data_IF_431539196090
#
_entry.id   IF_431539196090
#
_cell.length_a   1.000
_cell.length_b   1.000
_cell.length_c   1.000
_cell.angle_alpha   90.00
_cell.angle_beta   90.00
_cell.angle_gamma   90.00
#
_symmetry.space_group_name_H-M   'P 1'
#
loop_
_entity.id
_entity.type
_entity.pdbx_description
1 polymer ?
#
# COMPACT_ATOMS: atom_id res chain seq x y z
N UNK A 1 15.06 19.20 1.73
CA UNK A 1 14.82 17.34 1.77
C UNK A 1 15.11 16.89 0.47
N UNK A 2 15.39 15.68 0.54
CA UNK A 2 16.09 14.84 -0.39
C UNK A 2 13.99 14.26 -0.44
N UNK A 3 13.66 13.86 -1.94
CA UNK A 3 12.03 13.45 -1.63
C UNK A 3 12.61 11.77 -1.87
N UNK A 4 11.75 10.68 -0.96
CA UNK A 4 11.81 9.55 -1.02
C UNK A 4 10.80 8.72 -2.09
N UNK A 5 11.79 8.23 -3.13
CA UNK A 5 11.01 7.24 -3.93
C UNK A 5 10.53 6.29 -3.63
N UNK A 6 9.49 5.35 -3.68
CA UNK A 6 8.97 4.33 -3.49
C UNK A 6 8.38 3.71 -4.74
N UNK A 7 9.00 2.36 -5.37
CA UNK A 7 9.04 1.80 -6.50
C UNK A 7 7.57 0.93 -5.77
N UNK A 8 6.44 0.91 -7.02
CA UNK A 8 5.26 0.22 -6.77
C UNK A 8 5.49 -1.47 -7.25
N UNK A 9 6.21 -2.38 -6.50
CA UNK A 9 5.80 -3.59 -7.63
C UNK A 9 4.46 -4.59 -7.27
N UNK A 10 3.94 -3.72 -5.98
CA UNK A 10 2.58 -4.12 -5.89
C UNK A 10 2.16 -5.65 -6.20
N UNK A 11 1.38 -6.05 -6.93
CA UNK A 11 1.04 -7.75 -7.07
C UNK A 11 1.61 -7.90 -8.70
N UNK A 12 2.27 -7.41 -9.24
CA UNK A 12 2.98 -7.64 -10.39
C UNK A 12 3.95 -8.61 -10.69
N UNK A 13 4.23 -9.27 -9.78
CA UNK A 13 4.76 -10.17 -9.84
C UNK A 13 3.84 -11.67 -9.59
N UNK A 14 2.44 -11.49 -10.02
CA UNK A 14 1.68 -12.70 -10.35
C UNK A 14 2.03 -13.87 -9.78
N UNK A 15 2.22 -14.09 -8.18
CA UNK A 15 2.39 -15.04 -6.86
C UNK A 15 3.89 -15.89 -7.14
N UNK A 16 4.34 -14.84 -8.15
CA UNK A 16 6.28 -15.86 -8.54
C UNK A 16 7.16 -15.00 -7.17
N UNK A 17 7.81 -15.25 -6.62
CA UNK A 17 8.55 -14.79 -6.19
C UNK A 17 10.35 -14.59 -6.50
N UNK A 18 10.70 -15.08 -7.48
CA UNK A 18 11.54 -15.04 -8.10
C UNK A 18 11.12 -13.76 -8.98
N UNK A 19 9.70 -13.72 -9.89
CA UNK A 19 9.77 -12.30 -10.56
C UNK A 19 9.91 -11.18 -9.27
N UNK A 20 9.04 -11.85 -8.23
CA UNK A 20 9.36 -10.16 -7.15
C UNK A 20 10.85 -10.36 -6.78
N UNK A 21 11.83 -10.77 -7.00
CA UNK A 21 12.88 -10.80 -6.33
C UNK A 21 13.66 -9.88 -7.95
N UNK A 22 13.43 -10.07 -9.02
CA UNK A 22 13.77 -9.58 -10.31
C UNK A 22 13.59 -7.80 -10.10
N UNK A 23 11.98 -7.74 -10.06
CA UNK A 23 11.27 -6.63 -9.75
C UNK A 23 12.08 -5.87 -8.29
N UNK A 24 12.57 -6.50 -7.25
CA UNK A 24 13.17 -5.61 -6.59
C UNK A 24 14.49 -5.02 -6.81
N UNK A 25 15.78 -6.03 -7.48
CA UNK A 25 16.75 -6.04 -8.05
C UNK A 25 16.72 -4.84 -9.11
N UNK A 26 15.27 -4.70 -9.80
CA UNK A 26 15.46 -3.69 -10.92
C UNK A 26 14.82 -2.18 -10.15
N UNK A 27 14.15 -2.19 -9.35
CA UNK A 27 13.81 -0.80 -8.02
C UNK A 27 15.25 -0.61 -7.56
N UNK A 28 16.07 -1.59 -7.21
CA UNK A 28 17.50 -1.38 -6.13
C UNK A 28 18.22 -0.38 -7.57
N UNK A 29 18.76 -1.10 -8.47
CA UNK A 29 19.35 -0.78 -9.92
C UNK A 29 19.08 0.62 -10.59
N UNK A 30 17.40 1.08 -10.72
CA UNK A 30 17.29 2.09 -10.73
C UNK A 30 17.81 3.61 -9.60
N UNK A 31 18.04 2.91 -8.80
CA UNK A 31 18.41 3.78 -7.53
C UNK A 31 17.05 4.53 -6.66
N UNK A 32 16.22 3.66 -6.24
CA UNK A 32 14.76 4.17 -5.74
C UNK A 32 14.97 3.82 -4.39
N UNK A 33 14.36 4.25 -3.04
CA UNK A 33 15.07 4.06 -1.51
C UNK A 33 14.04 2.62 -0.85
N UNK A 34 13.16 2.73 -1.46
CA UNK A 34 11.97 1.51 -0.92
C UNK A 34 11.31 0.80 -2.55
N UNK A 35 11.29 -0.82 -2.31
CA UNK A 35 10.59 -1.06 -3.24
C UNK A 35 9.34 -1.95 -2.31
N UNK A 36 7.96 -1.81 -2.77
CA UNK A 36 6.80 -1.50 -2.40
C UNK A 36 5.82 -3.07 -2.80
N UNK A 37 5.57 -3.75 -2.16
CA UNK A 37 4.28 -4.92 -2.43
C UNK A 37 3.43 -4.65 -1.90
N UNK A 38 2.48 -5.85 -1.82
CA UNK A 38 0.70 -5.60 -1.05
C UNK A 38 1.03 -7.26 -0.66
N UNK A 39 0.17 -7.18 1.03
CA UNK A 39 0.24 -8.68 1.60
C UNK A 39 -1.44 -8.49 1.73
N UNK A 40 -2.13 -9.53 1.43
CA UNK A 40 -3.50 -10.12 1.87
C UNK A 40 -3.41 -11.76 1.99
N UNK A 41 -4.40 -11.57 3.31
CA UNK A 41 -5.49 -13.37 3.20
C UNK A 41 -6.10 -13.15 2.14
N UNK A 42 -6.30 -13.69 0.70
CA UNK A 42 -7.52 -13.32 0.30
C UNK A 42 -8.85 -13.41 0.66
N UNK A 43 -9.18 -14.40 1.00
CA UNK A 43 -10.29 -14.71 2.22
C UNK A 43 -10.74 -13.91 3.17
N UNK A 44 -9.78 -12.91 3.83
CA UNK A 44 -10.43 -11.42 4.20
C UNK A 44 -10.46 -10.48 3.84
N UNK A 45 -10.00 -10.34 2.50
CA UNK A 45 -10.55 -9.25 2.10
C UNK A 45 -11.41 -9.52 0.46
N UNK A 46 -11.46 -10.47 0.32
CA UNK A 46 -12.60 -10.49 -1.27
C UNK A 46 -13.86 -12.02 -0.39
N UNK A 47 -14.67 -11.53 -0.77
CA UNK A 47 -15.83 -11.94 -0.68
C UNK A 47 -15.94 -13.03 -1.80
N UNK A 48 -16.77 -14.18 -1.26
CA UNK A 48 -16.82 -15.25 -2.52
C UNK A 48 -17.88 -14.96 -3.49
N UNK A 49 -18.56 -13.53 -3.14
CA UNK A 49 -19.93 -13.36 -4.28
C UNK A 49 -19.34 -12.07 -5.13
N UNK A 50 -17.85 -11.43 -4.96
CA UNK A 50 -17.39 -10.84 -4.97
C UNK A 50 -17.63 -10.40 -6.67
N UNK A 51 -17.50 -9.68 -7.79
CA UNK A 51 -17.63 -9.58 -9.27
C UNK A 51 -16.25 -8.66 -9.21
N UNK A 52 -15.15 -9.29 -10.34
CA UNK A 52 -14.51 -8.28 -10.48
C UNK A 52 -14.79 -7.06 -11.14
N UNK A 53 -13.99 -6.53 -11.25
CA UNK A 53 -14.46 -4.85 -11.68
C UNK A 53 -13.77 -4.93 -13.37
N UNK A 54 -14.94 -3.94 -13.98
CA UNK A 54 -14.36 -3.67 -15.66
C UNK A 54 -13.66 -3.96 -15.88
N UNK A 55 -12.54 -3.42 -15.88
CA UNK A 55 -11.14 -2.67 -16.44
C UNK A 55 -10.40 -4.23 -15.73
N UNK A 56 -10.58 -5.03 -15.21
CA UNK A 56 -10.15 -6.64 -14.46
C UNK A 56 -10.44 -7.79 -14.97
N UNK A 57 -12.12 -7.52 -15.60
CA UNK A 57 -12.54 -8.23 -16.35
C UNK A 57 -11.58 -8.24 -17.94
N UNK A 58 -11.54 -6.96 -18.51
CA UNK A 58 -10.28 -7.18 -19.73
C UNK A 58 -9.41 -7.46 -19.90
N UNK A 59 -9.01 -7.07 -18.51
CA UNK A 59 -7.10 -7.45 -18.00
C UNK A 59 -6.72 -9.39 -18.16
N UNK A 60 -7.93 -9.68 -17.09
CA UNK A 60 -7.46 -10.84 -16.79
C UNK A 60 -8.99 -11.90 -16.95
N UNK A 61 -9.72 -11.66 -17.96
CA UNK A 61 -10.59 -12.64 -18.17
C UNK A 61 -12.23 -12.34 -17.56
N UNK A 62 -12.84 -13.09 -17.72
CA UNK A 62 -14.59 -12.31 -17.19
C UNK A 62 -14.84 -14.17 -16.45
N UNK A 63 -14.20 -15.16 -16.94
CA UNK A 63 -14.72 -16.22 -16.05
C UNK A 63 -14.60 -16.75 -14.93
N UNK A 64 -13.64 -16.29 -14.35
CA UNK A 64 -12.57 -16.49 -12.83
C UNK A 64 -12.56 -15.54 -11.90
N UNK A 65 -13.38 -16.09 -10.85
CA UNK A 65 -13.76 -15.17 -10.10
C UNK A 65 -13.12 -14.19 -9.03
N UNK A 66 -13.32 -13.00 -8.50
CA UNK A 66 -12.57 -12.12 -8.21
C UNK A 66 -11.64 -12.78 -6.88
N UNK A 67 -12.14 -13.53 -6.04
CA UNK A 67 -10.74 -14.39 -4.80
C UNK A 67 -10.07 -15.16 -5.53
N UNK A 68 -10.71 -15.83 -6.56
CA UNK A 68 -9.89 -16.66 -7.63
C UNK A 68 -8.36 -15.86 -7.88
N UNK A 69 -8.63 -14.93 -8.67
CA UNK A 69 -7.96 -14.14 -9.08
C UNK A 69 -7.04 -13.53 -8.17
N UNK A 70 -7.15 -12.74 -6.78
CA UNK A 70 -6.40 -12.55 -5.65
C UNK A 70 -5.54 -13.46 -5.12
N UNK A 71 -6.26 -14.97 -5.20
CA UNK A 71 -5.23 -16.01 -4.91
C UNK A 71 -4.26 -16.34 -5.89
N UNK A 72 -4.21 -15.91 -6.97
CA UNK A 72 -3.66 -16.60 -8.05
C UNK A 72 -2.17 -15.35 -8.07
N UNK A 73 -2.60 -14.15 -7.82
CA UNK A 73 -1.71 -12.83 -7.78
C UNK A 73 -0.94 -12.20 -7.02
N UNK A 74 -1.39 -13.04 -5.19
CA UNK A 74 -0.85 -13.03 -3.98
C UNK A 74 0.15 -14.00 -4.13
N UNK A 75 0.86 -14.31 -2.44
CA UNK A 75 1.52 -15.10 -2.25
C UNK A 75 1.46 -15.14 -0.61
N UNK A 76 2.25 -16.49 -0.21
CA UNK A 76 1.26 -16.53 1.01
C UNK A 76 3.01 -15.74 2.11
N UNK A 77 3.17 -15.29 3.26
CA UNK A 77 3.33 -15.12 4.22
C UNK A 77 5.47 -15.30 4.22
N UNK A 78 5.17 -16.90 3.77
CA UNK A 78 6.77 -17.58 3.72
C UNK A 78 7.23 -16.86 2.72
N UNK A 79 6.66 -16.15 1.32
CA UNK A 79 7.33 -15.79 0.48
C UNK A 79 7.52 -14.51 0.70
N UNK A 80 6.79 -13.57 1.18
CA UNK A 80 7.01 -12.18 1.93
C UNK A 80 8.38 -12.29 2.69
N UNK A 81 8.52 -13.30 3.45
CA UNK A 81 9.79 -13.56 4.31
C UNK A 81 11.15 -13.67 3.82
N UNK A 82 11.01 -14.26 2.85
CA UNK A 82 12.29 -14.62 2.15
C UNK A 82 12.29 -13.54 0.82
N UNK A 83 11.38 -12.90 0.47
CA UNK A 83 11.18 -11.46 -0.30
C UNK A 83 12.15 -10.45 0.69
N UNK A 84 11.15 -10.02 2.06
CA UNK A 84 12.01 -9.11 3.07
C UNK A 84 13.17 -9.38 2.48
N UNK A 85 14.31 -10.78 3.16
CA UNK A 85 15.40 -11.11 3.29
C UNK A 85 16.19 -11.33 2.29
N UNK A 86 16.15 -11.31 1.51
CA UNK A 86 16.62 -11.21 -0.57
C UNK A 86 16.71 -9.53 -0.68
N UNK A 87 15.28 -8.45 -0.50
CA UNK A 87 15.72 -7.10 -0.04
C UNK A 87 16.85 -6.70 0.88
N UNK A 88 17.19 -7.22 2.23
CA UNK A 88 17.78 -7.14 2.80
C UNK A 88 19.51 -7.21 2.18
N UNK A 89 19.71 -8.09 1.54
CA UNK A 89 20.77 -8.17 1.21
C UNK A 89 21.24 -7.76 -0.18
N UNK A 90 20.45 -7.34 -0.82
CA UNK A 90 20.61 -6.40 -2.10
C UNK A 90 21.10 -5.03 -0.86
N UNK A 91 20.12 -4.75 -0.30
CA UNK A 91 20.41 -3.28 0.37
C UNK A 91 19.67 -2.54 -0.17
N UNK A 92 18.00 -2.59 -0.42
CA UNK A 92 17.11 -2.05 -0.52
C UNK A 92 15.76 -2.03 0.46
N UNK A 93 15.15 -1.03 0.76
CA UNK A 93 14.19 -1.25 1.95
C UNK A 93 12.97 -2.00 1.58
N UNK A 94 12.52 -2.67 2.33
CA UNK A 94 11.19 -3.96 1.29
C UNK A 94 10.36 -2.96 2.59
N UNK A 95 9.02 -2.76 1.27
CA UNK A 95 7.40 -2.49 2.42
C UNK A 95 6.80 -3.34 1.93
N UNK A 96 5.39 -3.03 2.71
CA UNK A 96 4.13 -3.72 1.76
C UNK A 96 3.57 -3.31 2.99
N UNK A 97 2.10 -3.23 1.77
CA UNK A 97 0.77 -2.64 2.18
C UNK A 97 -0.13 -3.89 2.92
N UNK A 98 -0.30 -3.75 3.72
CA UNK A 98 -1.78 -4.87 4.14
C UNK A 98 -3.04 -5.12 4.16
N UNK A 99 -3.60 -5.71 3.78
CA UNK A 99 -5.31 -5.29 3.16
C UNK A 99 -5.99 -6.32 4.52
N UNK A 100 -5.38 -6.76 5.30
CA UNK A 100 -6.29 -7.31 6.37
C UNK A 100 -5.79 -7.46 7.88
N UNK A 101 -6.06 -7.68 9.12
CA UNK A 101 -5.23 -7.71 10.43
C UNK A 101 -4.39 -9.22 10.49
N UNK A 102 -4.38 -10.37 9.58
CA UNK A 102 -3.31 -11.49 9.48
C UNK A 102 -2.24 -10.52 8.94
N UNK A 103 -2.18 -10.15 8.15
CA UNK A 103 -0.99 -9.08 6.88
C UNK A 103 -0.69 -8.04 7.96
N UNK A 104 -1.48 -7.31 8.64
CA UNK A 104 -0.83 -6.51 9.38
C UNK A 104 0.09 -6.88 10.74
N UNK A 105 -0.38 -7.78 11.35
CA UNK A 105 0.19 -8.61 12.26
C UNK A 105 1.32 -9.35 12.05
N UNK A 106 1.61 -10.08 10.66
CA UNK A 106 2.54 -10.60 10.12
C UNK A 106 3.39 -9.79 9.08
N UNK A 107 3.01 -8.74 9.07
CA UNK A 107 4.17 -7.55 8.89
C UNK A 107 4.62 -6.94 9.92
N UNK A 108 4.36 -6.82 11.00
CA UNK A 108 4.66 -6.37 11.98
C UNK A 108 5.59 -7.06 12.67
N UNK A 109 6.20 -8.60 11.92
CA UNK A 109 7.16 -9.63 12.70
C UNK A 109 8.21 -9.29 11.59
N UNK A 110 7.85 -8.76 10.69
CA UNK A 110 9.55 -8.02 9.74
C UNK A 110 10.18 -6.97 9.69
N UNK A 111 9.58 -6.18 10.95
CA UNK A 111 10.25 -5.02 11.17
C UNK A 111 10.36 -3.78 9.98
N UNK A 112 9.25 -3.79 9.40
CA UNK A 112 9.22 -2.84 7.99
C UNK A 112 9.56 -1.11 8.44
N UNK A 113 10.24 -0.49 8.46
CA UNK A 113 10.74 1.00 8.72
C UNK A 113 9.64 1.64 8.86
N UNK A 114 8.47 1.68 8.32
CA UNK A 114 7.10 2.31 8.24
C UNK A 114 6.07 1.76 7.89
N UNK A 115 4.29 2.21 8.09
CA UNK A 115 3.06 1.72 7.37
C UNK A 115 2.56 2.46 6.32
N UNK A 116 2.24 1.55 5.25
CA UNK A 116 1.70 2.28 4.15
C UNK A 116 0.15 1.93 4.28
N UNK A 117 -0.64 3.02 4.10
CA UNK A 117 -2.10 2.11 4.39
C UNK A 117 -2.84 2.58 3.22
N UNK A 118 -3.39 2.48 2.58
CA UNK A 118 -4.42 2.32 1.29
C UNK A 118 -5.35 3.33 1.50
N UNK A 119 -5.69 3.74 0.23
CA UNK A 119 -6.95 4.98 0.20
C UNK A 119 -8.26 4.21 0.89
N UNK A 120 -8.23 2.82 0.07
CA UNK A 120 -9.42 2.25 0.83
C UNK A 120 -9.48 1.53 2.21
N UNK A 121 -8.64 1.75 2.75
CA UNK A 121 -8.78 1.92 4.53
C UNK A 121 -8.73 2.42 5.28
N UNK A 122 -9.08 4.31 4.50
CA UNK A 122 -9.03 5.67 5.34
C UNK A 122 -10.12 5.67 6.64
N UNK A 123 -11.23 4.97 6.05
CA UNK A 123 -12.33 4.85 6.94
C UNK A 123 -12.76 3.40 7.64
N UNK A 124 -11.30 2.75 7.64
CA UNK A 124 -11.30 1.52 8.73
C UNK A 124 -11.03 1.96 9.86
N UNK A 125 -11.80 2.21 10.75
CA UNK A 125 -11.26 1.99 11.77
C UNK A 125 -10.57 1.50 12.54
N UNK A 126 -11.18 0.20 12.76
CA UNK A 126 -10.45 -0.90 13.53
C UNK A 126 -9.17 -1.31 12.63
N UNK A 127 -8.50 -1.06 11.60
CA UNK A 127 -7.61 -1.06 10.62
C UNK A 127 -6.61 -0.20 10.56
N UNK A 128 -7.16 1.24 11.45
CA UNK A 128 -6.49 2.35 11.74
C UNK A 128 -5.75 1.98 13.15
N UNK A 129 -6.62 1.69 13.92
CA UNK A 129 -6.25 1.92 15.32
C UNK A 129 -5.53 -0.01 15.71
N UNK A 130 -5.47 -0.54 15.27
CA UNK A 130 -4.32 -1.76 15.08
C UNK A 130 -2.97 -1.33 14.46
N UNK A 131 -2.83 -0.61 13.10
CA UNK A 131 -1.73 0.23 12.74
C UNK A 131 -1.24 1.20 13.39
N UNK A 132 -1.74 2.27 14.57
CA UNK A 132 -1.77 3.20 14.97
C UNK A 132 -1.06 2.75 16.76
N UNK A 133 -1.13 1.21 17.04
CA UNK A 133 -0.74 0.95 18.00
C UNK A 133 0.79 0.48 18.29
N UNK A 134 1.13 0.24 16.84
CA UNK A 134 2.37 0.06 16.58
C UNK A 134 3.57 1.01 16.74
N UNK A 135 3.10 2.38 16.69
CA UNK A 135 3.93 3.54 16.75
C UNK A 135 4.79 4.14 15.55
N UNK A 136 5.03 3.27 14.61
CA UNK A 136 5.65 3.89 13.31
C UNK A 136 5.30 5.03 12.66
N UNK A 137 6.21 5.19 11.94
CA UNK A 137 5.65 6.09 10.87
C UNK A 137 4.80 5.74 10.20
N UNK A 138 3.90 6.36 9.42
CA UNK A 138 2.87 5.96 8.54
C UNK A 138 2.77 6.95 7.05
N UNK A 139 2.71 6.00 5.90
CA UNK A 139 2.33 6.97 4.88
C UNK A 139 0.90 6.62 4.68
N UNK A 140 -0.05 7.26 4.52
CA UNK A 140 -1.51 7.17 4.62
C UNK A 140 -1.93 8.18 2.82
N UNK A 141 -2.51 7.12 2.35
CA UNK A 141 -3.28 7.39 1.15
C UNK A 141 -4.33 7.92 1.15
N UNK A 142 -4.57 9.08 -0.01
CA UNK A 142 -6.36 10.24 0.44
C UNK A 142 -6.90 10.14 -0.78
N UNK A 143 -6.54 9.25 -1.85
CA UNK A 143 -7.42 8.79 -3.15
C UNK A 143 -9.37 8.47 -2.86
N UNK A 144 -9.73 9.02 -3.11
CA UNK A 144 -11.26 9.01 -3.59
C UNK A 144 -11.76 9.39 -1.97
N UNK A 145 -11.15 10.07 -0.74
CA UNK A 145 -11.68 10.45 0.63
C UNK A 145 -11.80 11.90 0.64
N UNK A 146 -13.01 12.54 1.15
CA UNK A 146 -12.94 13.71 1.43
C UNK A 146 -11.98 14.17 2.45
N UNK A 147 -12.07 15.50 2.87
CA UNK A 147 -11.13 16.07 3.82
C UNK A 147 -11.55 16.16 4.91
N UNK A 148 -12.95 15.70 5.89
CA UNK A 148 -13.99 15.01 6.69
C UNK A 148 -13.64 13.61 7.36
N UNK A 149 -12.74 13.01 6.33
CA UNK A 149 -12.44 11.34 6.61
C UNK A 149 -11.22 11.35 6.80
N UNK A 150 -10.12 12.02 5.72
CA UNK A 150 -8.96 12.41 6.02
C UNK A 150 -8.24 12.91 7.29
N UNK A 151 -9.21 14.21 8.10
CA UNK A 151 -8.82 14.72 9.51
C UNK A 151 -9.56 13.34 10.44
N UNK A 152 -10.68 12.40 10.85
CA UNK A 152 -10.98 11.61 11.32
C UNK A 152 -9.71 10.68 11.21
N UNK A 153 -9.22 10.60 9.85
CA UNK A 153 -8.08 9.12 9.83
C UNK A 153 -6.90 9.52 10.41
N UNK A 154 -6.39 10.63 10.81
CA UNK A 154 -5.19 11.23 10.88
C UNK A 154 -5.12 11.43 12.41
N UNK A 155 -6.52 11.61 12.80
CA UNK A 155 -6.89 11.90 14.38
C UNK A 155 -6.35 10.14 14.89
N UNK A 156 -7.10 8.97 14.46
CA UNK A 156 -6.89 7.95 15.00
C UNK A 156 -5.64 7.58 15.10
N UNK A 157 -4.83 7.87 14.07
CA UNK A 157 -3.54 7.68 14.00
C UNK A 157 -2.56 8.18 15.36
N UNK A 158 -3.08 9.82 15.31
CA UNK A 158 -2.34 10.44 16.52
C UNK A 158 -2.31 10.06 17.54
N UNK A 159 -3.87 9.82 17.95
CA UNK A 159 -4.36 9.13 19.09
C UNK A 159 -3.79 8.03 19.79
N UNK A 160 -3.47 6.82 18.62
CA UNK A 160 -2.94 6.30 18.34
C UNK A 160 -1.25 5.76 18.94
N UNK A 161 -0.30 7.41 19.08
CA UNK A 161 0.77 7.59 19.18
C UNK A 161 1.52 7.66 18.03
N UNK A 162 1.08 7.72 16.53
CA UNK A 162 1.63 8.00 15.67
C UNK A 162 2.49 9.40 15.79
N UNK A 163 3.63 9.50 15.57
CA UNK A 163 4.26 11.05 15.18
C UNK A 163 4.65 11.73 13.96
N UNK A 164 4.48 10.85 13.20
CA UNK A 164 5.17 10.69 11.80
C UNK A 164 4.35 10.16 10.51
N UNK A 165 3.98 11.22 10.21
CA UNK A 165 2.50 11.17 9.05
C UNK A 165 3.11 11.83 7.70
N UNK A 166 2.93 10.99 6.66
CA UNK A 166 3.07 11.48 5.52
C UNK A 166 1.75 11.13 4.90
N UNK A 167 0.94 12.54 4.13
CA UNK A 167 -0.12 11.82 3.36
C UNK A 167 0.07 11.89 1.71
N UNK A 168 -0.34 11.05 0.76
CA UNK A 168 -0.20 11.01 -0.24
C UNK A 168 -1.37 11.31 -1.08
N UNK A 169 -1.33 12.63 -1.71
CA UNK A 169 -1.97 12.62 -3.05
C UNK A 169 -2.10 11.42 -4.10
N UNK A 170 -3.26 10.89 -4.58
CA UNK A 170 -3.40 9.89 -5.45
C UNK A 170 -5.11 9.60 -6.20
N UNK A 171 -4.88 9.12 -7.17
CA UNK A 171 -6.05 9.08 -7.81
C UNK A 171 -6.84 6.89 -7.07
N UNK A 172 -7.71 7.26 -7.66
CA UNK A 172 -8.44 5.57 -7.54
C UNK A 172 -8.29 4.76 -8.62
N UNK A 173 -8.41 5.57 -9.98
CA UNK A 173 -8.42 5.11 -11.13
C UNK A 173 -6.78 4.85 -11.66
N UNK A 174 -6.74 3.45 -12.41
CA UNK A 174 -5.49 2.87 -12.86
C UNK A 174 -5.45 2.55 -14.01
N UNK A 175 -4.47 3.18 -15.17
CA UNK A 175 -3.54 4.35 -14.75
C UNK A 175 -4.70 5.53 -14.40
N UNK A 176 -4.04 6.79 -14.15
CA UNK A 176 -4.77 7.99 -13.64
C UNK A 176 -4.54 8.49 -14.94
N UNK A 177 -5.58 9.23 -15.54
CA UNK A 177 -5.71 10.42 -16.93
C UNK A 177 -5.02 11.28 -16.56
N UNK A 178 -4.19 12.01 -17.13
CA UNK A 178 -3.60 13.25 -16.95
C UNK A 178 -4.21 14.51 -16.65
N UNK A 179 -5.53 14.70 -17.15
CA UNK A 179 -6.41 15.20 -16.53
C UNK A 179 -7.20 15.65 -14.99
N UNK A 180 -6.81 14.22 -14.72
CA UNK A 180 -6.73 14.31 -13.38
C UNK A 180 -5.96 13.91 -12.22
N UNK A 181 -5.13 14.26 -12.89
CA UNK A 181 -3.76 14.26 -12.02
C UNK A 181 -4.09 15.32 -10.57
N UNK A 182 -4.14 16.74 -10.75
CA UNK A 182 -4.63 17.67 -9.96
C UNK A 182 -3.74 17.70 -8.92
N UNK A 183 -2.29 18.16 -9.34
CA UNK A 183 -1.25 18.31 -8.25
C UNK A 183 -1.28 19.63 -7.10
N UNK A 184 -2.28 20.05 -7.62
CA UNK A 184 -2.47 21.39 -6.37
C UNK A 184 -3.08 21.03 -5.48
N UNK A 185 -3.55 19.88 -5.20
CA UNK A 185 -4.60 19.10 -4.28
C UNK A 185 -3.25 18.73 -3.40
N UNK A 186 -2.03 18.97 -3.84
CA UNK A 186 -0.94 18.15 -2.62
C UNK A 186 -0.50 20.09 -1.83
N UNK A 187 -0.58 20.89 -2.46
CA UNK A 187 -0.77 21.93 -1.45
C UNK A 187 -1.88 21.77 -0.93
N UNK A 188 -3.09 21.98 -0.75
CA UNK A 188 -4.48 21.84 -0.42
C UNK A 188 -4.28 21.15 0.89
N UNK A 189 -4.05 19.83 0.85
CA UNK A 189 -3.68 18.88 1.90
C UNK A 189 -2.24 19.23 3.07
N UNK A 190 -1.40 20.00 2.17
CA UNK A 190 0.17 20.56 2.91
C UNK A 190 -0.80 21.58 4.26
N UNK A 191 -1.84 22.55 3.11
CA UNK A 191 -2.41 23.99 3.97
C UNK A 191 -2.95 23.15 5.08
N UNK A 192 -4.08 22.31 5.09
CA UNK A 192 -5.07 21.68 5.92
C UNK A 192 -4.77 21.26 7.16
N UNK A 193 -4.06 20.12 6.31
CA UNK A 193 -3.08 19.04 7.76
C UNK A 193 -1.77 19.65 8.54
N UNK A 194 -1.12 20.16 8.01
CA UNK A 194 0.39 20.56 8.47
C UNK A 194 1.48 19.54 8.00
N UNK A 195 1.13 18.43 7.34
CA UNK A 195 2.07 17.18 7.19
C UNK A 195 2.37 17.29 6.24
N UNK A 196 3.57 16.65 5.74
CA UNK A 196 4.54 15.91 4.95
C UNK A 196 3.37 15.81 3.90
N UNK A 197 3.97 16.09 2.51
CA UNK A 197 2.80 15.83 1.13
C UNK A 197 3.60 14.86 -0.02
N UNK A 198 3.36 13.55 -0.80
CA UNK A 198 3.67 13.27 -1.46
C UNK A 198 2.68 13.18 -2.82
N UNK A 199 2.97 12.82 -3.48
CA UNK A 199 1.79 11.97 -4.49
C UNK A 199 2.15 10.51 -5.40
N UNK A 200 1.03 9.61 -5.79
CA UNK A 200 1.13 8.37 -5.87
C UNK A 200 0.66 8.40 -7.12
#
# INVERSE_FOLDING_TARGET
>A
MAVMIIAEAGVNHNGSLALAKEMARAAKEAGVDVVKYQTAVPELVVSKFAEKAAYQKQTTGAQESQLDMVRRIHFGFDAHRALKAYCDEIGIAYLSTPFDHDSIDFLASLDMPLWKIPSGEITNLPYLEKIAALKKPVILSTGMSTLPEIEDAVQVLENGGVTDITLLHCNTEYPTPYADVNLRAMDDLRQQFGYPVGYS
#
